data_IF_485236483128
#
_entry.id   IF_485236483128
#
_cell.length_a   1.000
_cell.length_b   1.000
_cell.length_c   1.000
_cell.angle_alpha   90.00
_cell.angle_beta   90.00
_cell.angle_gamma   90.00
#
_symmetry.space_group_name_H-M   'P 1'
#
loop_
_entity.id
_entity.type
_entity.pdbx_description
1 polymer ?
#
# COMPACT_ATOMS: atom_id res chain seq x y z
N UNK A 1 -0.26 3.88 -24.22
CA UNK A 1 1.06 5.03 -24.69
C UNK A 1 2.13 3.59 -24.87
N UNK A 2 2.54 4.51 -25.81
CA UNK A 2 3.79 4.15 -26.42
C UNK A 2 4.94 3.75 -25.48
N UNK A 3 6.01 3.08 -24.85
CA UNK A 3 6.82 2.77 -24.38
C UNK A 3 7.74 3.92 -24.20
N UNK A 4 8.03 4.61 -25.50
CA UNK A 4 9.02 5.56 -25.25
C UNK A 4 8.29 6.99 -25.21
N UNK A 5 6.78 6.88 -25.14
CA UNK A 5 6.17 7.93 -24.60
C UNK A 5 6.05 8.32 -23.36
N UNK A 6 5.72 6.75 -22.19
CA UNK A 6 5.70 6.87 -21.23
C UNK A 6 7.08 7.09 -20.35
N UNK A 7 8.28 6.99 -21.02
CA UNK A 7 9.55 6.91 -20.42
C UNK A 7 9.65 8.50 -20.53
N UNK A 8 9.06 9.52 -21.06
CA UNK A 8 8.99 10.46 -21.25
C UNK A 8 7.63 11.55 -20.63
N UNK A 9 7.09 10.76 -19.46
CA UNK A 9 5.64 10.98 -19.05
C UNK A 9 5.54 11.79 -17.61
N UNK A 10 5.67 12.85 -17.62
CA UNK A 10 6.08 13.48 -16.82
C UNK A 10 4.40 14.62 -16.46
N UNK A 11 3.05 13.88 -15.88
CA UNK A 11 2.04 14.97 -16.06
C UNK A 11 2.00 15.81 -14.75
N UNK A 12 1.68 17.11 -14.62
CA UNK A 12 1.64 18.15 -13.47
C UNK A 12 0.85 16.73 -12.17
N UNK A 13 1.19 17.30 -11.00
CA UNK A 13 0.58 16.66 -10.17
C UNK A 13 -0.72 17.86 -9.80
N UNK A 14 -1.97 16.89 -9.78
CA UNK A 14 -3.16 17.49 -9.27
C UNK A 14 -3.38 17.96 -7.65
N UNK A 15 -2.23 18.28 -7.11
CA UNK A 15 -1.61 18.19 -5.12
C UNK A 15 -2.93 19.67 -5.19
N UNK A 16 -3.62 18.75 -3.54
CA UNK A 16 -4.15 20.46 -3.22
C UNK A 16 -3.00 20.81 -1.89
N UNK A 17 -3.51 22.27 -2.05
CA UNK A 17 -2.82 23.42 -1.61
C UNK A 17 -2.38 22.64 -0.12
N UNK A 18 -3.21 22.10 0.53
CA UNK A 18 -3.31 21.70 1.59
C UNK A 18 -2.94 19.81 2.19
N UNK A 19 -2.38 19.41 1.21
CA UNK A 19 -1.83 18.53 1.07
C UNK A 19 -1.20 17.38 2.48
N UNK A 20 -0.20 18.18 2.74
CA UNK A 20 0.83 18.19 4.26
C UNK A 20 0.27 18.37 5.65
N UNK A 21 -0.88 19.47 5.41
CA UNK A 21 -1.35 19.67 6.97
C UNK A 21 -2.22 18.58 6.73
N UNK A 22 -3.13 17.78 5.88
CA UNK A 22 -4.32 17.05 5.86
C UNK A 22 -3.88 15.61 6.56
N UNK A 23 -2.60 15.35 5.98
CA UNK A 23 -1.93 14.15 6.48
C UNK A 23 -0.96 14.66 7.51
N UNK A 24 -0.63 15.29 8.06
CA UNK A 24 0.05 15.95 9.35
C UNK A 24 -0.72 16.04 10.47
N UNK A 25 -2.28 16.36 10.29
CA UNK A 25 -3.33 16.32 10.98
C UNK A 25 -4.08 14.83 11.90
N UNK A 26 -4.31 14.32 10.28
CA UNK A 26 -4.58 12.58 10.24
C UNK A 26 -3.70 12.12 10.95
N UNK A 27 -2.38 11.63 10.92
CA UNK A 27 -1.50 11.23 11.85
C UNK A 27 -1.15 11.54 13.05
N UNK A 28 -1.02 13.25 13.37
CA UNK A 28 -1.11 13.53 14.46
C UNK A 28 -2.45 13.07 15.32
N UNK A 29 -3.73 13.23 15.05
CA UNK A 29 -4.76 12.38 15.32
C UNK A 29 -4.08 10.90 15.83
N UNK A 30 -3.65 10.37 14.84
CA UNK A 30 -3.96 8.83 14.92
C UNK A 30 -2.81 8.44 16.46
N UNK A 31 -1.45 9.08 16.26
CA UNK A 31 -0.43 8.97 17.43
C UNK A 31 -0.89 9.28 18.35
N UNK A 32 -2.15 10.09 18.89
CA UNK A 32 -2.47 10.21 19.87
C UNK A 32 -3.31 8.56 21.52
N UNK A 33 -3.54 7.69 20.36
CA UNK A 33 -3.68 6.67 20.18
C UNK A 33 -2.84 5.93 20.94
N UNK A 34 -2.88 5.01 21.73
CA UNK A 34 -1.60 3.78 22.14
C UNK A 34 -1.56 2.75 21.33
N UNK A 35 0.13 2.44 20.58
CA UNK A 35 -0.55 1.41 19.60
C UNK A 35 -1.13 0.40 19.95
N UNK A 36 -0.40 -0.13 21.31
CA UNK A 36 -1.12 -1.34 22.32
C UNK A 36 -1.02 -2.68 21.19
N UNK A 37 -0.21 -2.24 20.50
CA UNK A 37 0.44 -3.82 19.67
C UNK A 37 0.77 -4.85 20.52
N UNK A 38 -0.43 -5.93 19.97
CA UNK A 38 -0.24 -7.32 20.83
C UNK A 38 0.04 -8.45 19.48
N UNK A 39 1.31 -9.41 19.88
CA UNK A 39 1.75 -10.32 18.85
C UNK A 39 1.27 -11.53 19.90
N UNK A 40 0.08 -12.12 19.26
CA UNK A 40 -0.06 -13.42 20.13
C UNK A 40 -0.16 -14.50 19.31
N UNK A 41 0.95 -15.33 19.81
CA UNK A 41 1.37 -16.83 19.62
C UNK A 41 0.24 -17.85 18.72
N UNK A 42 0.62 -17.70 17.23
CA UNK A 42 -0.03 -18.99 16.59
C UNK A 42 0.41 -20.08 16.00
N UNK A 43 -0.38 -21.54 16.39
CA UNK A 43 0.62 -22.57 15.98
C UNK A 43 -0.41 -22.90 14.14
N UNK A 44 0.58 -22.22 13.51
CA UNK A 44 0.35 -22.73 11.69
C UNK A 44 1.32 -23.62 11.05
N UNK A 45 1.63 -24.53 12.49
CA UNK A 45 2.54 -26.14 12.18
C UNK A 45 3.88 -25.92 11.16
N UNK A 46 4.34 -24.63 11.10
CA UNK A 46 5.59 -24.75 10.63
C UNK A 46 6.90 -25.37 11.21
N UNK A 47 7.55 -25.73 10.76
CA UNK A 47 8.66 -26.14 11.23
C UNK A 47 9.78 -25.28 11.74
N UNK A 48 9.92 -23.95 10.72
CA UNK A 48 11.38 -22.97 10.43
C UNK A 48 10.56 -21.78 10.95
N UNK A 49 9.48 -21.19 10.84
CA UNK A 49 8.60 -20.01 11.07
C UNK A 49 7.86 -19.74 12.38
N UNK A 50 8.08 -19.21 13.39
CA UNK A 50 6.82 -18.56 14.00
C UNK A 50 6.33 -17.18 13.34
N UNK A 51 4.83 -17.91 13.92
CA UNK A 51 3.54 -16.85 13.48
C UNK A 51 2.99 -16.23 14.51
N UNK A 52 2.84 -15.36 14.44
CA UNK A 52 1.78 -14.39 15.94
C UNK A 52 0.62 -13.67 15.07
N UNK A 53 -0.45 -13.83 15.47
CA UNK A 53 -1.77 -12.94 15.42
C UNK A 53 -1.83 -12.14 15.76
N UNK A 54 -1.35 -10.93 14.88
CA UNK A 54 -1.40 -9.15 15.46
C UNK A 54 -2.46 -8.47 15.46
N UNK A 55 -2.58 -7.60 16.48
CA UNK A 55 -3.28 -6.22 17.08
C UNK A 55 -3.05 -5.48 16.75
N UNK A 56 -2.94 -4.08 16.15
CA UNK A 56 -2.78 -2.90 16.43
C UNK A 56 -3.53 -2.12 16.24
N UNK A 57 -3.14 -0.88 16.65
CA UNK A 57 -4.34 0.81 16.73
C UNK A 57 -3.57 1.34 16.00
N UNK A 58 -5.04 1.41 14.54
CA UNK A 58 -4.50 2.18 13.51
C UNK A 58 -5.35 3.31 13.55
N UNK A 59 -5.90 3.80 12.30
CA UNK A 59 -7.07 5.44 12.36
C UNK A 59 -8.16 5.06 13.23
N UNK A 60 -8.31 6.15 14.02
CA UNK A 60 -8.95 6.20 15.25
C UNK A 60 -9.32 5.46 16.58
N UNK A 61 -8.28 5.09 16.54
CA UNK A 61 -7.85 4.06 18.00
C UNK A 61 -8.51 2.91 17.22
N UNK A 62 -8.64 2.62 16.21
CA UNK A 62 -9.57 1.03 15.60
C UNK A 62 -8.62 0.12 16.07
N UNK A 63 -8.58 -1.35 16.36
CA UNK A 63 -7.87 -2.69 16.01
C UNK A 63 -7.90 -2.89 14.75
N UNK A 64 -6.91 -3.15 14.40
CA UNK A 64 -6.09 -3.11 12.54
C UNK A 64 -5.57 -4.76 13.21
N UNK A 65 -6.26 -5.89 12.17
CA UNK A 65 -5.17 -7.41 12.11
C UNK A 65 -4.21 -7.48 11.44
N UNK A 66 -3.00 -8.34 11.50
CA UNK A 66 -2.00 -8.67 10.77
C UNK A 66 -1.33 -10.09 11.27
N UNK A 67 -0.60 -10.57 9.97
CA UNK A 67 0.33 -11.62 10.50
C UNK A 67 1.24 -11.21 10.83
N UNK A 68 2.30 -11.44 11.75
CA UNK A 68 3.84 -11.33 11.94
C UNK A 68 4.88 -13.11 11.62
N UNK A 69 5.47 -12.90 11.05
CA UNK A 69 5.89 -14.46 10.41
C UNK A 69 7.38 -13.86 11.36
N UNK A 70 8.14 -14.78 11.73
CA UNK A 70 9.39 -14.58 12.07
C UNK A 70 10.22 -15.77 11.58
N UNK A 71 11.70 -16.03 10.94
CA UNK A 71 12.40 -17.47 11.07
C UNK A 71 12.60 -17.68 12.51
N UNK A 72 12.69 -19.03 12.63
CA UNK A 72 12.92 -19.47 14.00
C UNK A 72 14.37 -19.27 14.21
N UNK A 73 15.15 -19.55 13.24
CA UNK A 73 16.87 -19.90 13.41
C UNK A 73 17.07 -18.43 12.79
N UNK A 74 17.09 -17.39 14.13
CA UNK A 74 17.75 -15.87 13.88
C UNK A 74 18.48 -15.51 15.19
N UNK A 75 19.72 -15.01 14.72
CA UNK A 75 20.84 -14.89 15.47
C UNK A 75 21.04 -13.39 16.34
N UNK A 76 19.98 -12.63 15.86
CA UNK A 76 19.55 -11.55 16.65
C UNK A 76 18.53 -10.28 16.31
N UNK A 77 18.31 -9.37 16.02
CA UNK A 77 17.44 -8.42 15.86
C UNK A 77 17.45 -8.54 13.70
N UNK A 78 16.01 -9.19 13.48
CA UNK A 78 16.02 -9.27 12.07
C UNK A 78 15.57 -7.46 11.37
N UNK A 79 15.59 -7.45 9.89
CA UNK A 79 15.22 -6.52 8.94
C UNK A 79 13.77 -7.27 9.16
N UNK A 80 12.90 -6.18 8.59
CA UNK A 80 11.71 -6.14 8.44
C UNK A 80 10.93 -5.74 7.45
N UNK A 81 9.96 -5.83 6.68
CA UNK A 81 9.15 -6.20 5.74
C UNK A 81 7.70 -6.30 6.17
N UNK A 82 7.20 -5.34 5.57
CA UNK A 82 5.79 -4.83 6.21
C UNK A 82 5.16 -4.99 4.87
N UNK A 83 4.30 -5.94 4.40
CA UNK A 83 3.86 -6.23 3.43
C UNK A 83 2.18 -5.62 3.13
N UNK A 84 1.97 -5.11 2.39
CA UNK A 84 0.10 -4.41 2.07
C UNK A 84 -0.18 -5.02 1.11
N UNK A 85 -1.42 -5.11 1.08
CA UNK A 85 -2.64 -6.31 0.53
C UNK A 85 -3.06 -5.78 -0.78
N UNK A 86 -3.41 -6.02 -1.93
CA UNK A 86 -4.29 -5.78 -3.56
C UNK A 86 -5.70 -5.87 -2.96
N UNK A 87 -6.15 -4.91 -3.59
CA UNK A 87 -7.83 -4.58 -3.59
C UNK A 87 -8.74 -6.02 -3.60
N UNK A 88 -9.44 -5.99 -2.84
CA UNK A 88 -10.34 -6.50 -1.90
C UNK A 88 -9.92 -8.29 -1.52
N UNK A 89 -8.56 -8.37 -1.16
CA UNK A 89 -7.90 -9.17 -0.43
C UNK A 89 -7.92 -8.88 0.89
N UNK A 90 -7.58 -9.49 1.45
CA UNK A 90 -7.06 -9.33 3.27
C UNK A 90 -5.87 -10.39 3.84
N UNK A 91 -5.52 -10.32 4.90
CA UNK A 91 -4.72 -11.25 5.51
C UNK A 91 -4.44 -12.26 5.44
N UNK A 92 -6.07 -13.30 4.75
CA UNK A 92 -5.78 -14.53 5.22
C UNK A 92 -5.33 -15.34 5.62
N UNK A 93 -4.50 -16.54 5.91
CA UNK A 93 -3.87 -17.73 6.12
C UNK A 93 -2.45 -17.70 6.24
N UNK A 94 -2.13 -17.79 7.38
CA UNK A 94 -0.37 -17.62 7.22
C UNK A 94 0.91 -18.40 6.13
N UNK A 95 -0.17 -19.29 5.93
CA UNK A 95 0.46 -19.91 4.73
C UNK A 95 0.75 -19.22 3.28
N UNK A 96 0.19 -18.42 3.00
CA UNK A 96 0.11 -17.64 2.23
C UNK A 96 1.32 -16.77 2.13
N UNK A 97 2.33 -16.88 2.91
CA UNK A 97 2.78 -15.34 2.83
C UNK A 97 4.15 -15.58 3.57
N UNK A 98 4.61 -17.02 3.47
CA UNK A 98 6.08 -17.50 3.73
C UNK A 98 7.26 -16.94 3.24
N UNK A 99 7.56 -16.55 2.27
CA UNK A 99 8.48 -16.04 1.07
C UNK A 99 9.39 -14.99 1.74
N UNK A 100 9.29 -14.03 2.60
CA UNK A 100 10.06 -13.21 3.32
C UNK A 100 10.51 -13.65 4.31
N UNK A 101 9.89 -14.75 5.13
CA UNK A 101 9.95 -15.19 6.39
C UNK A 101 11.21 -16.43 6.29
N UNK A 102 11.09 -17.06 5.12
CA UNK A 102 11.97 -18.12 4.71
C UNK A 102 13.29 -17.30 4.04
N UNK A 103 13.36 -16.23 3.51
CA UNK A 103 14.51 -15.37 3.16
C UNK A 103 14.77 -14.26 4.02
N UNK A 104 14.06 -15.08 5.43
CA UNK A 104 15.20 -14.52 6.87
C UNK A 104 15.08 -13.25 7.10
N UNK A 105 13.59 -13.09 6.70
CA UNK A 105 13.11 -11.16 7.26
C UNK A 105 12.11 -11.58 8.21
N UNK A 106 12.19 -10.70 9.24
CA UNK A 106 10.16 -10.56 9.93
C UNK A 106 9.63 -10.29 8.69
N UNK A 107 8.27 -10.25 8.69
CA UNK A 107 7.19 -10.13 7.70
C UNK A 107 6.13 -10.11 8.34
N UNK A 108 6.20 -8.92 8.50
CA UNK A 108 4.71 -8.42 8.84
C UNK A 108 3.53 -8.17 7.64
N UNK A 109 2.18 -8.95 8.12
CA UNK A 109 1.60 -8.68 7.07
C UNK A 109 -0.03 -7.82 6.71
N UNK A 110 -0.25 -6.51 6.88
CA UNK A 110 -0.79 -5.73 7.21
C UNK A 110 -2.68 -6.54 6.78
N UNK A 111 -3.41 -6.47 7.29
CA UNK A 111 -4.81 -6.59 6.96
C UNK A 111 -5.77 -5.61 6.29
N UNK A 112 -6.30 -5.79 5.74
CA UNK A 112 -6.99 -4.79 4.75
C UNK A 112 -8.15 -3.97 5.28
N UNK A 113 -8.73 -3.20 5.65
CA UNK A 113 -10.20 -2.98 6.62
C UNK A 113 -11.40 -3.11 6.05
N UNK A 114 -12.32 -3.98 6.40
CA UNK A 114 -13.36 -3.54 5.34
C UNK A 114 -13.23 -4.64 4.13
N UNK A 115 -12.02 -5.46 3.68
CA UNK A 115 -12.29 -5.92 2.40
C UNK A 115 -12.48 -6.96 2.85
N UNK A 116 -11.50 -8.24 2.10
CA UNK A 116 -11.34 -9.54 2.42
C UNK A 116 -12.87 -10.15 1.25
N UNK A 117 -14.03 -9.88 0.65
CA UNK A 117 -14.56 -10.36 0.25
C UNK A 117 -14.78 -10.74 -1.11
N UNK A 118 -13.30 -10.40 -1.65
CA UNK A 118 -13.03 -10.80 -2.88
C UNK A 118 -13.08 -12.15 -3.75
N UNK A 119 -12.60 -13.20 -2.76
CA UNK A 119 -12.32 -14.53 -3.16
C UNK A 119 -11.20 -15.18 -3.19
N UNK A 120 -10.33 -14.63 -2.72
CA UNK A 120 -8.89 -14.58 -2.65
C UNK A 120 -8.51 -14.82 -1.55
N UNK A 121 -7.78 -14.26 -0.44
CA UNK A 121 -7.46 -14.03 1.33
C UNK A 121 -8.30 -13.27 1.47
N UNK A 122 -9.02 -13.83 3.01
CA UNK A 122 -10.39 -12.92 3.85
C UNK A 122 -9.46 -11.80 4.52
N UNK A 123 -10.20 -10.83 5.10
CA UNK A 123 -9.70 -9.86 6.25
C UNK A 123 -10.40 -10.00 7.41
N UNK A 124 -10.13 -9.84 8.32
CA UNK A 124 -10.81 -10.06 9.71
C UNK A 124 -10.57 -8.66 10.51
N UNK A 125 -10.55 -7.37 9.54
CA UNK A 125 -10.25 -6.17 10.01
C UNK A 125 -11.58 -5.69 9.75
N UNK A 126 -12.56 -4.84 10.39
CA UNK A 126 -13.70 -4.03 10.37
C UNK A 126 -13.28 -2.71 9.53
N UNK A 127 -13.91 -2.10 9.01
CA UNK A 127 -13.68 -0.76 8.53
C UNK A 127 -15.05 -0.16 9.54
N UNK A 128 -14.85 0.44 10.50
CA UNK A 128 -15.90 0.78 11.79
C UNK A 128 -15.92 2.55 11.98
N UNK A 129 -16.20 3.41 10.23
CA UNK A 129 -16.32 4.82 10.32
C UNK A 129 -16.96 5.66 10.88
N UNK A 130 -17.22 6.06 11.44
CA UNK A 130 -17.82 6.76 12.78
C UNK A 130 -19.31 7.64 11.70
N UNK A 131 -18.91 8.54 10.61
CA UNK A 131 -19.81 9.02 10.63
C UNK A 131 -20.77 8.36 9.35
N UNK A 132 -20.17 6.78 8.87
CA UNK A 132 -20.77 6.25 7.38
C UNK A 132 -19.86 7.03 6.31
N UNK A 133 -19.89 6.45 4.90
CA UNK A 133 -19.34 6.66 3.65
C UNK A 133 -20.14 7.35 2.67
N UNK A 134 -21.52 7.75 3.12
CA UNK A 134 -22.44 8.03 2.01
C UNK A 134 -23.02 7.10 0.95
N UNK A 135 -23.46 7.94 -0.12
CA UNK A 135 -23.56 7.08 -1.39
C UNK A 135 -22.34 6.96 -1.87
N UNK A 136 -22.56 5.32 -2.58
CA UNK A 136 -20.88 5.23 -2.88
C UNK A 136 -21.37 3.77 -4.36
N UNK A 137 -20.83 3.68 -5.34
CA UNK A 137 -20.56 2.79 -6.03
C UNK A 137 -20.25 1.20 -5.11
N UNK A 138 -20.67 0.50 -5.83
CA UNK A 138 -20.16 -0.67 -5.02
C UNK A 138 -18.64 -0.86 -5.13
N UNK A 139 -17.91 -1.23 -3.78
CA UNK A 139 -16.31 -1.89 -4.07
C UNK A 139 -16.26 -0.39 -2.85
N UNK A 140 -14.77 0.16 -2.89
CA UNK A 140 -14.35 1.15 -1.77
C UNK A 140 -14.25 2.22 -2.36
N UNK A 141 -13.31 2.71 -3.41
CA UNK A 141 -12.79 3.54 -4.24
C UNK A 141 -13.56 4.76 -4.01
N UNK A 142 -14.83 4.48 -4.07
CA UNK A 142 -16.10 5.89 -4.08
C UNK A 142 -16.55 6.00 -2.35
N UNK A 143 -16.24 5.61 -1.47
CA UNK A 143 -16.32 5.14 -0.63
C UNK A 143 -16.27 6.40 0.57
N UNK A 144 -17.24 7.45 0.85
CA UNK A 144 -16.42 9.06 1.58
C UNK A 144 -15.68 9.51 0.39
N UNK A 145 -15.88 10.03 -1.50
CA UNK A 145 -15.92 10.35 -2.36
C UNK A 145 -15.86 12.06 -2.66
N UNK A 146 -16.67 12.01 -1.63
CA UNK A 146 -17.24 13.62 -1.22
C UNK A 146 -16.54 14.45 -0.08
N UNK A 147 -15.86 13.70 0.59
CA UNK A 147 -15.21 14.67 1.23
C UNK A 147 -13.56 13.53 1.93
N UNK A 148 -12.57 14.55 1.91
CA UNK A 148 -11.21 13.53 2.23
C UNK A 148 -11.15 13.27 3.89
N UNK A 149 -11.65 14.07 4.51
CA UNK A 149 -11.59 13.07 5.50
C UNK A 149 -12.70 12.06 5.76
N UNK A 150 -13.66 11.96 5.14
CA UNK A 150 -14.50 10.66 5.42
C UNK A 150 -14.13 9.36 4.02
N UNK A 151 -13.06 9.93 3.35
CA UNK A 151 -12.47 8.96 2.52
C UNK A 151 -11.98 7.76 2.97
N UNK A 152 -12.25 6.17 1.78
CA UNK A 152 -12.06 5.46 2.83
C UNK A 152 -10.67 5.18 2.99
N UNK A 153 -9.79 5.48 1.97
CA UNK A 153 -8.22 5.26 2.03
C UNK A 153 -7.46 6.60 3.27
N UNK A 154 -8.30 7.67 3.90
CA UNK A 154 -7.26 8.19 4.62
C UNK A 154 -7.16 7.32 5.67
N UNK A 155 -8.61 5.91 5.86
CA UNK A 155 -8.24 5.05 7.36
C UNK A 155 -7.34 3.84 6.94
N UNK A 156 -7.11 3.43 5.44
CA UNK A 156 -6.16 2.25 5.12
C UNK A 156 -4.85 2.75 5.11
N UNK A 157 -4.73 4.31 4.81
CA UNK A 157 -3.05 4.89 4.76
C UNK A 157 -2.77 4.94 6.33
N UNK A 158 -3.87 5.72 6.86
CA UNK A 158 -2.75 5.47 8.37
C UNK A 158 -3.22 4.19 9.36
N UNK A 159 -3.73 3.27 8.61
CA UNK A 159 -3.21 2.12 9.61
C UNK A 159 -1.74 1.59 8.93
N UNK A 160 -1.86 1.90 7.24
CA UNK A 160 -0.28 1.43 7.24
C UNK A 160 0.73 1.65 7.50
N UNK A 161 0.59 3.57 7.69
CA UNK A 161 1.64 3.80 8.42
C UNK A 161 1.74 3.57 9.62
N UNK A 162 1.10 3.19 10.78
CA UNK A 162 1.04 2.42 11.69
C UNK A 162 1.28 1.10 11.78
N UNK A 163 1.27 0.81 11.08
CA UNK A 163 1.67 -0.95 10.72
C UNK A 163 3.49 -0.76 11.10
N UNK A 164 3.63 0.18 10.37
CA UNK A 164 5.74 0.31 10.79
C UNK A 164 5.71 0.48 11.91
N UNK A 165 4.93 0.88 12.73
CA UNK A 165 5.13 1.35 14.02
C UNK A 165 4.69 -0.27 14.97
N UNK A 166 4.00 -1.09 14.29
CA UNK A 166 2.99 -2.09 14.86
C UNK A 166 4.82 -3.14 14.69
N UNK A 167 5.48 -3.13 13.80
CA UNK A 167 6.31 -4.05 13.18
C UNK A 167 7.82 -3.79 14.34
N UNK A 168 7.95 -2.53 14.38
CA UNK A 168 9.14 -1.75 15.20
C UNK A 168 9.08 -2.35 16.71
N UNK A 169 7.85 -2.82 17.49
CA UNK A 169 7.62 -3.09 18.82
C UNK A 169 8.05 -4.16 18.61
N UNK A 170 8.00 -4.77 18.30
CA UNK A 170 8.32 -6.22 18.24
C UNK A 170 10.24 -6.74 18.35
N UNK A 171 10.26 -6.65 19.85
CA UNK A 171 11.91 -7.50 20.15
C UNK A 171 12.58 -8.32 19.31
N UNK A 172 12.01 -8.89 18.74
CA UNK A 172 12.86 -9.80 17.35
C UNK A 172 13.27 -9.18 16.02
N UNK A 173 12.39 -7.42 15.82
CA UNK A 173 12.99 -6.58 14.98
C UNK A 173 13.94 -5.48 15.03
N UNK A 174 14.62 -5.56 14.41
CA UNK A 174 15.51 -3.89 14.29
C UNK A 174 14.76 -3.09 13.83
N UNK A 175 14.61 -1.66 14.54
CA UNK A 175 13.53 -0.73 14.09
C UNK A 175 14.01 0.25 12.83
N UNK A 176 15.65 0.24 12.51
CA UNK A 176 15.89 0.95 11.92
C UNK A 176 16.17 -0.29 10.41
N UNK A 177 16.02 -0.81 10.19
CA UNK A 177 15.86 -1.99 8.94
C UNK A 177 14.57 -1.99 8.36
N UNK A 178 13.21 -1.36 8.32
CA UNK A 178 11.84 -1.73 8.10
C UNK A 178 12.23 -1.00 6.34
N UNK A 179 11.83 -2.54 5.81
CA UNK A 179 11.46 -2.14 4.64
C UNK A 179 9.71 -1.91 4.23
N UNK A 180 8.79 -1.22 2.96
CA UNK A 180 7.35 -0.88 2.72
C UNK A 180 7.43 -1.73 1.55
N UNK A 181 6.81 -2.88 1.29
CA UNK A 181 5.92 -3.18 0.01
C UNK A 181 4.59 -3.79 -0.44
N UNK A 182 4.39 -3.65 -1.53
CA UNK A 182 3.10 -4.47 -1.90
C UNK A 182 3.09 -3.99 -3.59
N UNK A 183 1.94 -4.96 -4.19
CA UNK A 183 1.83 -4.72 -5.57
C UNK A 183 0.03 -4.47 -5.59
N UNK A 184 -0.37 -3.82 -6.82
CA UNK A 184 -1.63 -3.20 -6.87
C UNK A 184 -2.06 -2.09 -6.20
N UNK A 185 -3.60 -2.41 -4.93
CA UNK A 185 -3.55 -1.60 -3.54
C UNK A 185 -2.22 -1.45 -2.73
N UNK A 186 -1.66 -2.53 -2.98
CA UNK A 186 -0.55 -2.39 -1.70
C UNK A 186 0.07 -2.09 -2.43
N UNK A 187 0.78 -1.70 -3.43
CA UNK A 187 1.97 -0.49 -4.05
C UNK A 187 1.69 0.82 -4.03
N UNK A 188 0.49 1.06 -4.06
CA UNK A 188 -0.45 2.55 -3.79
C UNK A 188 -0.35 2.72 -2.05
N UNK A 189 -0.38 1.63 -1.49
CA UNK A 189 0.30 2.37 0.29
C UNK A 189 1.44 2.03 0.67
N UNK A 190 2.31 1.10 0.06
CA UNK A 190 3.80 1.17 0.05
C UNK A 190 3.98 2.33 -0.20
N UNK A 191 3.69 3.10 -1.53
CA UNK A 191 3.83 4.82 -1.87
C UNK A 191 3.26 6.09 -0.98
N UNK A 192 2.02 5.56 -0.50
CA UNK A 192 1.55 6.38 1.09
C UNK A 192 2.42 6.49 1.79
N UNK A 193 3.01 5.41 2.18
CA UNK A 193 3.87 5.35 3.69
C UNK A 193 5.16 5.68 3.30
N UNK A 194 5.92 5.58 2.21
CA UNK A 194 7.05 6.37 1.96
C UNK A 194 6.62 8.03 1.80
N UNK A 195 5.83 8.28 1.18
CA UNK A 195 5.91 9.73 1.33
C UNK A 195 5.40 10.24 2.56
N UNK A 196 4.49 9.29 3.92
CA UNK A 196 4.62 10.11 4.57
C UNK A 196 5.58 9.47 6.18
N UNK A 197 6.76 9.03 5.75
CA UNK A 197 7.55 8.45 6.39
C UNK A 197 8.75 8.83 6.23
N UNK A 198 9.68 9.42 6.56
CA UNK A 198 11.01 9.80 6.37
C UNK A 198 11.99 8.88 7.18
N UNK A 199 11.96 7.13 7.63
CA UNK A 199 12.16 6.69 8.48
C UNK A 199 12.28 5.28 7.92
N UNK A 200 11.68 4.85 6.65
CA UNK A 200 11.35 3.54 6.13
C UNK A 200 12.84 3.33 4.88
N UNK A 201 13.31 2.65 5.34
CA UNK A 201 14.67 1.89 4.17
C UNK A 201 14.48 1.95 3.03
N UNK A 202 13.53 1.38 2.54
CA UNK A 202 12.94 0.96 1.22
C UNK A 202 11.81 0.64 0.97
N UNK A 203 11.11 0.98 -0.34
CA UNK A 203 9.97 0.91 -0.38
C UNK A 203 10.28 -0.35 -2.15
N UNK A 204 9.12 -1.30 -1.93
CA UNK A 204 8.74 -1.79 -3.45
C UNK A 204 7.55 -1.47 -3.82
N UNK A 205 7.26 -1.18 -4.83
CA UNK A 205 5.92 -0.74 -5.54
C UNK A 205 5.37 -1.32 -6.90
N UNK A 206 5.17 -2.74 -6.94
CA UNK A 206 4.72 -3.40 -8.04
C UNK A 206 3.22 -3.21 -8.28
N UNK A 207 3.11 -2.65 -9.79
CA UNK A 207 1.68 -2.49 -10.52
C UNK A 207 1.60 -1.31 -9.66
N UNK A 208 1.83 -0.47 -9.11
CA UNK A 208 0.85 0.34 -7.96
C UNK A 208 -0.41 1.13 -8.49
N UNK A 209 -1.51 0.36 -7.75
CA UNK A 209 -2.48 1.46 -7.78
C UNK A 209 -2.83 2.93 -7.20
N UNK A 210 -3.90 3.57 -7.36
CA UNK A 210 -4.61 4.41 -6.65
C UNK A 210 -3.06 5.71 -7.23
N UNK A 211 -2.96 5.64 -8.42
CA UNK A 211 -1.41 7.19 -9.19
C UNK A 211 -2.59 6.80 -10.09
N UNK A 212 -2.57 8.36 -10.70
CA UNK A 212 -3.05 9.57 -11.56
C UNK A 212 -4.67 8.80 -11.80
N UNK A 213 -5.38 9.33 -10.75
CA UNK A 213 -7.05 9.03 -10.30
C UNK A 213 -8.15 9.05 -11.65
N UNK A 214 -7.52 10.62 -12.05
CA UNK A 214 -8.48 11.19 -13.30
C UNK A 214 -7.37 10.70 -14.34
N UNK A 215 -6.56 10.67 -14.86
CA UNK A 215 -6.08 9.69 -16.21
C UNK A 215 -6.36 8.38 -15.93
N UNK A 216 -6.47 7.48 -15.13
CA UNK A 216 -7.40 5.77 -14.86
C UNK A 216 -8.27 5.70 -15.16
N UNK A 217 -9.20 7.10 -14.41
CA UNK A 217 -10.17 6.51 -15.24
C UNK A 217 -11.23 6.98 -16.14
N UNK A 218 -10.29 7.53 -17.07
CA UNK A 218 -10.57 8.09 -18.40
C UNK A 218 -10.20 7.05 -19.42
N UNK A 219 -8.92 6.53 -19.37
CA UNK A 219 -8.50 5.24 -19.81
C UNK A 219 -8.53 3.59 -20.16
N UNK A 220 -9.18 3.13 -18.59
CA UNK A 220 -9.38 1.91 -18.37
C UNK A 220 -11.32 2.06 -17.80
N UNK A 221 -12.16 1.27 -18.34
CA UNK A 221 -13.06 0.51 -17.61
C UNK A 221 -12.46 -0.55 -16.56
N UNK A 222 -11.50 -1.45 -16.47
CA UNK A 222 -11.03 -2.18 -15.46
C UNK A 222 -11.28 -1.75 -14.04
N UNK A 223 -11.58 -2.72 -13.44
CA UNK A 223 -11.50 -2.52 -11.84
C UNK A 223 -10.85 -2.71 -11.12
N UNK A 224 -10.23 -1.67 -10.12
CA UNK A 224 -11.64 -0.71 -9.29
C UNK A 224 -11.50 0.58 -9.88
N UNK A 225 -10.53 1.25 -10.77
CA UNK A 225 -10.88 2.65 -11.37
C UNK A 225 -12.16 3.08 -11.89
N UNK A 226 -13.14 1.76 -11.97
CA UNK A 226 -14.40 1.48 -13.20
C UNK A 226 -15.20 2.06 -12.25
N UNK A 227 -15.18 1.95 -10.65
CA UNK A 227 -16.10 2.51 -9.71
C UNK A 227 -15.74 4.03 -9.23
N UNK A 228 -14.77 4.91 -9.87
CA UNK A 228 -14.96 6.14 -9.87
C UNK A 228 -15.74 6.48 -11.57
N UNK A 229 -15.75 5.98 -12.55
CA UNK A 229 -16.32 6.33 -13.41
C UNK A 229 -18.34 6.07 -13.51
N UNK A 230 -18.05 4.54 -12.37
CA UNK A 230 -19.42 4.44 -12.31
C UNK A 230 -20.03 5.51 -11.17
N UNK A 231 -19.52 6.15 -10.29
CA UNK A 231 -20.01 6.91 -9.38
C UNK A 231 -20.24 8.23 -10.36
N UNK A 232 -19.06 8.69 -11.24
CA UNK A 232 -19.61 10.17 -11.40
C UNK A 232 -20.73 10.30 -12.99
N UNK A 233 -20.58 8.67 -13.28
CA UNK A 233 -22.31 8.66 -14.71
C UNK A 233 -23.27 9.19 -13.67
N UNK A 234 -23.12 8.92 -12.91
CA UNK A 234 -24.59 9.06 -11.78
C UNK A 234 -24.53 10.87 -11.29
N UNK A 235 -23.05 11.01 -10.91
CA UNK A 235 -22.88 12.29 -10.17
C UNK A 235 -22.12 12.88 -11.52
N UNK A 236 -22.39 13.70 -12.73
CA UNK A 236 -22.23 13.72 -13.89
C UNK A 236 -21.58 15.31 -13.78
N UNK A 237 -21.84 16.36 -12.91
CA UNK A 237 -20.90 17.64 -12.60
C UNK A 237 -20.64 17.46 -11.44
N UNK A 238 -19.68 16.63 -10.47
CA UNK A 238 -18.99 16.62 -9.59
C UNK A 238 -17.54 16.01 -9.99
N UNK A 239 -17.21 16.10 -11.32
CA UNK A 239 -15.99 16.00 -11.82
C UNK A 239 -14.60 16.20 -10.78
N UNK A 240 -14.77 17.38 -10.57
CA UNK A 240 -13.35 18.00 -10.27
C UNK A 240 -13.76 17.92 -8.32
N UNK A 241 -14.89 17.62 -7.88
CA UNK A 241 -14.86 17.88 -6.64
C UNK A 241 -14.55 16.11 -6.08
N UNK A 242 -14.79 14.95 -7.12
CA UNK A 242 -14.09 13.91 -6.64
C UNK A 242 -12.65 13.67 -6.53
N UNK A 243 -12.64 14.55 -7.94
CA UNK A 243 -10.97 14.23 -8.13
C UNK A 243 -9.70 15.30 -7.71
N UNK A 244 -10.78 16.49 -6.56
CA UNK A 244 -9.82 17.00 -5.43
C UNK A 244 -9.99 16.19 -4.19
N UNK A 245 -11.23 15.02 -4.05
CA UNK A 245 -10.83 14.34 -2.38
C UNK A 245 -10.00 13.16 -3.02
N UNK A 246 -9.98 12.93 -4.38
CA UNK A 246 -9.00 11.82 -4.71
C UNK A 246 -7.70 11.46 -4.85
N UNK A 247 -7.31 13.60 -5.11
CA UNK A 247 -5.99 14.05 -4.75
C UNK A 247 -5.25 13.90 -3.80
N UNK A 248 -5.70 13.77 -2.68
CA UNK A 248 -5.30 14.06 -1.39
C UNK A 248 -4.53 12.16 -1.08
N UNK A 249 -4.72 10.96 -1.95
CA UNK A 249 -4.55 9.97 -2.11
C UNK A 249 -3.87 9.49 -3.53
N UNK A 250 -3.45 9.92 -4.01
CA UNK A 250 -2.56 9.83 -5.30
C UNK A 250 -1.57 9.57 -4.99
N UNK A 251 -1.02 8.14 -5.27
CA UNK A 251 0.26 7.85 -5.29
C UNK A 251 1.70 8.93 -5.99
N UNK A 252 0.70 9.86 -6.64
CA UNK A 252 2.00 10.93 -7.29
C UNK A 252 2.26 12.12 -6.35
N UNK A 253 1.29 12.45 -5.43
CA UNK A 253 1.13 13.19 -4.50
C UNK A 253 2.22 12.83 -3.54
N UNK A 254 2.42 11.36 -2.82
CA UNK A 254 2.60 10.62 -2.18
C UNK A 254 4.58 10.96 -2.24
N UNK A 255 4.90 10.10 -3.85
CA UNK A 255 5.84 10.05 -4.43
C UNK A 255 6.87 11.06 -4.89
N UNK A 256 6.45 11.98 -4.62
CA UNK A 256 6.73 13.53 -4.68
C UNK A 256 7.97 14.02 -3.36
N UNK A 257 7.43 13.06 -2.04
CA UNK A 257 8.22 13.28 -0.61
C UNK A 257 8.73 12.10 -0.28
N UNK A 258 8.93 11.10 -1.14
CA UNK A 258 9.61 9.91 -0.75
C UNK A 258 10.71 10.08 -0.47
N UNK A 259 11.42 10.02 0.57
CA UNK A 259 13.52 9.77 0.04
C UNK A 259 13.96 8.55 0.06
N UNK A 260 13.43 7.49 0.70
CA UNK A 260 13.89 6.50 0.55
C UNK A 260 14.03 5.53 -0.85
N UNK A 261 15.10 4.61 -1.00
CA UNK A 261 14.99 3.83 -1.97
C UNK A 261 14.34 2.85 -2.49
N UNK A 262 14.08 2.84 -4.32
CA UNK A 262 12.43 2.49 -4.24
C UNK A 262 12.48 1.45 -5.26
N UNK A 263 12.14 0.33 -5.69
CA UNK A 263 11.97 -0.31 -6.40
C UNK A 263 10.38 -0.50 -7.12
N UNK A 264 10.29 -0.06 -8.68
CA UNK A 264 8.96 -0.16 -9.18
C UNK A 264 9.25 -1.25 -10.00
N UNK A 265 7.88 -1.68 -10.32
CA UNK A 265 7.71 -2.87 -11.32
C UNK A 265 6.27 -2.60 -12.15
N UNK A 266 6.24 -2.72 -13.73
CA UNK A 266 4.94 -2.47 -14.51
C UNK A 266 4.91 -3.34 -15.50
N UNK A 267 3.97 -3.80 -15.98
CA UNK A 267 3.14 -4.72 -17.18
C UNK A 267 2.89 -3.56 -17.67
N UNK A 268 3.24 -3.48 -19.28
CA UNK A 268 2.68 -2.68 -20.53
C UNK A 268 1.09 -3.28 -20.74
N UNK A 269 0.87 -3.96 -20.55
CA UNK A 269 -0.07 -4.47 -21.35
C UNK A 269 -1.52 -4.71 -20.01
N UNK A 270 -0.82 -4.16 -18.77
CA UNK A 270 -1.61 -3.53 -17.43
C UNK A 270 -2.97 -2.58 -17.97
N UNK A 271 -4.22 -3.53 -17.74
CA UNK A 271 -5.29 -2.67 -18.00
C UNK A 271 -6.03 -1.83 -16.36
N UNK A 272 -5.63 -3.02 -15.27
CA UNK A 272 -6.04 -2.71 -13.98
C UNK A 272 -5.09 -1.33 -13.47
N UNK A 273 -3.87 -1.33 -13.49
CA UNK A 273 -3.29 0.08 -13.35
C UNK A 273 -2.44 0.36 -14.58
N UNK A 274 -3.18 1.14 -15.46
CA UNK A 274 -2.80 1.51 -16.70
C UNK A 274 -1.10 2.21 -16.53
N UNK A 275 0.00 1.19 -17.71
CA UNK A 275 1.43 2.04 -17.29
C UNK A 275 1.87 3.01 -17.08
N UNK A 276 1.21 4.24 -17.96
CA UNK A 276 0.94 5.82 -17.86
C UNK A 276 1.13 6.39 -16.26
N UNK A 277 0.38 5.58 -15.46
CA UNK A 277 -0.11 6.45 -14.30
C UNK A 277 1.07 5.43 -13.36
N UNK A 278 1.29 4.36 -14.00
CA UNK A 278 2.85 3.52 -12.67
C UNK A 278 4.11 4.74 -13.16
N UNK A 279 4.19 5.07 -14.29
CA UNK A 279 5.00 5.90 -14.92
C UNK A 279 4.95 7.10 -14.15
N UNK A 280 4.12 7.81 -13.70
CA UNK A 280 3.54 9.07 -13.34
C UNK A 280 4.09 8.99 -12.04
N UNK A 281 3.75 8.11 -11.33
CA UNK A 281 4.26 7.98 -9.95
C UNK A 281 5.55 7.65 -9.71
N UNK A 282 5.85 6.46 -10.71
CA UNK A 282 7.46 6.61 -10.63
C UNK A 282 8.55 7.91 -10.57
N UNK A 283 8.01 8.51 -11.97
CA UNK A 283 8.63 9.94 -11.77
C UNK A 283 8.24 10.97 -11.21
N UNK A 284 7.22 11.07 -11.04
CA UNK A 284 6.90 11.80 -9.14
C UNK A 284 8.22 11.74 -8.33
N UNK A 285 8.66 10.43 -8.06
CA UNK A 285 9.39 9.93 -7.00
C UNK A 285 10.06 10.13 -6.76
N UNK A 286 10.69 11.22 -5.35
CA UNK A 286 11.75 11.88 -5.02
C UNK A 286 13.66 11.54 -4.55
N UNK A 287 12.71 9.89 -4.45
CA UNK A 287 14.36 9.30 -3.38
C UNK A 287 14.87 9.09 -4.74
N UNK A 288 15.96 8.02 -4.38
CA UNK A 288 16.90 7.17 -5.86
C UNK A 288 15.35 5.70 -6.10
N UNK A 289 14.85 6.06 -7.40
CA UNK A 289 14.00 4.72 -7.96
C UNK A 289 14.56 4.21 -9.36
N UNK A 290 14.40 3.12 -9.01
CA UNK A 290 14.19 1.97 -10.28
C UNK A 290 13.14 1.36 -10.53
N UNK A 291 12.89 1.05 -12.46
CA UNK A 291 11.94 0.59 -12.43
C UNK A 291 12.17 -0.49 -13.50
N UNK A 292 11.53 -1.51 -13.44
CA UNK A 292 11.22 -2.72 -14.23
C UNK A 292 10.30 -2.94 -14.90
N UNK A 293 10.34 -3.11 -16.43
CA UNK A 293 9.41 -2.89 -17.67
C UNK A 293 8.66 -4.36 -17.92
N UNK A 294 7.91 -4.91 -17.49
CA UNK A 294 7.40 -6.13 -18.11
C UNK A 294 6.37 -5.78 -19.42
N UNK A 295 7.02 -5.99 -20.50
CA UNK A 295 6.45 -5.60 -21.89
C UNK A 295 5.36 -6.07 -22.40
N UNK A 296 5.77 -7.52 -22.19
CA UNK A 296 4.46 -8.73 -22.38
C UNK A 296 2.92 -8.93 -21.26
N UNK A 297 3.02 -8.48 -19.88
CA UNK A 297 2.77 -8.85 -18.91
C UNK A 297 1.56 -7.61 -18.91
N UNK A 298 0.50 -8.14 -18.11
CA UNK A 298 -0.61 -7.43 -17.85
C UNK A 298 -0.76 -6.87 -15.97
N UNK A 299 -1.84 -7.23 -15.19
CA UNK A 299 -1.65 -7.03 -13.91
C UNK A 299 -0.84 -7.80 -13.09
N UNK A 300 -0.44 -9.10 -13.03
CA UNK A 300 0.85 -9.83 -12.48
C UNK A 300 1.88 -9.37 -12.83
N UNK A 301 2.18 -8.38 -13.90
CA UNK A 301 3.61 -8.20 -13.72
C UNK A 301 4.67 -9.21 -13.95
N UNK A 302 5.32 -8.88 -13.14
CA UNK A 302 6.21 -10.13 -13.18
C UNK A 302 6.82 -11.27 -12.05
N UNK A 303 5.34 -10.37 -11.30
CA UNK A 303 4.61 -11.82 -10.40
C UNK A 303 6.47 -12.72 -9.26
N UNK A 304 6.17 -14.37 -9.52
CA UNK A 304 7.14 -14.77 -8.63
C UNK A 304 8.37 -14.81 -9.47
N UNK A 305 8.66 -14.06 -10.61
CA UNK A 305 10.04 -14.19 -11.70
C UNK A 305 10.60 -12.64 -11.16
N UNK A 306 9.96 -11.54 -10.62
CA UNK A 306 10.84 -10.70 -10.10
C UNK A 306 11.41 -10.62 -8.99
N UNK A 307 10.72 -11.59 -7.93
CA UNK A 307 11.41 -11.77 -6.59
C UNK A 307 12.73 -11.91 -6.30
N UNK A 308 13.43 -12.28 -6.98
CA UNK A 308 15.21 -12.46 -7.40
C UNK A 308 15.37 -11.03 -7.69
N UNK A 309 15.03 -9.93 -8.38
CA UNK A 309 15.11 -8.47 -8.09
C UNK A 309 14.95 -7.59 -7.11
N UNK A 310 13.52 -7.96 -6.17
CA UNK A 310 13.48 -7.36 -5.30
C UNK A 310 14.26 -7.74 -3.70
N UNK A 311 14.45 -8.88 -3.97
CA UNK A 311 15.33 -9.93 -2.78
C UNK A 311 17.29 -9.33 -2.95
N UNK A 312 17.91 -8.83 -4.11
CA UNK A 312 18.83 -8.24 -4.18
C UNK A 312 18.56 -7.33 -3.82
N UNK A 313 17.90 -6.17 -4.08
CA UNK A 313 17.38 -4.82 -3.88
C UNK A 313 17.77 -4.82 -2.40
N UNK A 314 16.64 -5.34 -1.74
CA UNK A 314 16.81 -5.37 -0.21
C UNK A 314 17.63 -5.50 0.77
N UNK A 315 18.43 -6.54 0.26
CA UNK A 315 19.82 -6.63 0.76
C UNK A 315 20.66 -6.14 0.36
N UNK A 316 20.85 -5.29 -0.48
CA UNK A 316 21.15 -4.32 -0.55
C UNK A 316 21.51 -3.35 0.56
N UNK A 317 20.17 -2.93 0.72
CA UNK A 317 19.68 -1.64 1.48
C UNK A 317 20.05 -2.19 2.89
N UNK A 318 20.12 -3.66 3.33
CA UNK A 318 19.95 -3.73 4.59
C UNK A 318 21.21 -4.97 4.86
N UNK A 319 22.39 -4.50 3.99
CA UNK A 319 23.82 -5.07 4.02
C UNK A 319 23.70 -6.75 4.19
N UNK A 320 23.45 -7.40 3.73
CA UNK A 320 23.33 -9.01 3.91
C UNK A 320 23.60 -9.54 2.47
#
# INVERSE_FOLDING_TARGET
>A
MPLERLRAYRPEPEEPADFDAFWEKTLTEASRHGLDASFVPYDAGFATVDVYDVTFTGWGGQPVKAWLMLPRLRSGPLPAVVQYIGYNGGRGIPYSWLTWSALGYAHLVMDNRGQGGGGKNTADTPDLGPDGHGSSSPGFLTRGIEDPYRHYYRRLITDAVRAVDAVRAHEAVDPSRVAVLGGSQGGGLALAVAGLRDDVAAAVADVPFLCHFRRASQITDSGPYAEVARWLSGHRFRVEEAMETLSYFDGINFAARATAPAWFSVGLMDRICPSSTVFAAYHAYAGPAELEVFTYNGHEGGAEYDLPRKLAALRGVFGR
#
